data_IF_059592951524
#
_entry.id   IF_059592951524
#
_cell.length_a   1.000
_cell.length_b   1.000
_cell.length_c   1.000
_cell.angle_alpha   90.00
_cell.angle_beta   90.00
_cell.angle_gamma   90.00
#
_symmetry.space_group_name_H-M   'P 1'
#
loop_
_entity.id
_entity.type
_entity.pdbx_description
1 polymer ?
#
# COMPACT_ATOMS: atom_id res chain seq x y z
N UNK A 1 -5.61 12.94 25.06
CA UNK A 1 -6.06 12.51 23.62
C UNK A 1 -7.27 12.13 23.92
N UNK A 2 -8.15 12.90 23.62
CA UNK A 2 -9.25 12.03 22.68
C UNK A 2 -9.27 10.57 21.63
N UNK A 3 -9.82 9.77 23.01
CA UNK A 3 -9.57 8.22 21.68
C UNK A 3 -10.45 8.90 20.49
N UNK A 4 -10.05 7.79 19.19
CA UNK A 4 -10.89 8.02 17.75
C UNK A 4 -12.39 8.33 18.03
N UNK A 5 -13.21 9.29 17.53
CA UNK A 5 -14.55 9.96 17.35
C UNK A 5 -15.02 7.76 17.15
N UNK A 6 -16.59 8.04 17.96
CA UNK A 6 -16.99 6.52 18.60
C UNK A 6 -17.67 6.39 16.96
N UNK A 7 -16.96 5.30 16.66
CA UNK A 7 -17.63 4.44 15.47
C UNK A 7 -16.60 4.53 14.22
N UNK A 8 -15.35 5.54 14.34
CA UNK A 8 -13.89 5.53 13.06
C UNK A 8 -13.58 4.02 13.08
N UNK A 9 -12.88 4.42 11.88
CA UNK A 9 -12.16 3.14 11.51
C UNK A 9 -10.56 2.81 12.83
N UNK A 10 -9.95 2.14 13.09
CA UNK A 10 -8.74 2.37 13.88
C UNK A 10 -7.63 2.57 12.91
N UNK A 11 -7.61 2.37 11.93
CA UNK A 11 -6.69 3.06 11.32
C UNK A 11 -6.59 4.69 10.66
N UNK A 12 -7.86 5.88 11.56
CA UNK A 12 -8.47 6.83 11.21
C UNK A 12 -7.05 7.57 11.69
N UNK A 13 -6.16 7.35 12.56
CA UNK A 13 -4.58 8.24 12.22
C UNK A 13 -3.74 8.41 11.11
N UNK A 14 -3.91 7.49 11.15
CA UNK A 14 -2.84 7.04 9.71
C UNK A 14 -3.67 7.64 8.64
N UNK A 15 -4.78 7.69 8.44
CA UNK A 15 -5.55 8.43 6.99
C UNK A 15 -5.72 10.21 7.56
N UNK A 16 -5.67 10.31 8.53
CA UNK A 16 -5.12 11.97 9.30
C UNK A 16 -3.93 12.51 9.24
N UNK A 17 -2.95 11.91 9.01
CA UNK A 17 -1.52 11.68 8.76
C UNK A 17 -1.24 12.15 7.54
N UNK A 18 -1.70 11.09 6.50
CA UNK A 18 -1.97 11.28 5.38
C UNK A 18 -2.45 12.50 4.57
N UNK A 19 -3.71 13.09 4.83
CA UNK A 19 -4.13 14.24 4.92
C UNK A 19 -3.13 15.57 4.84
N UNK A 20 -3.07 15.18 5.90
CA UNK A 20 -1.71 16.52 6.50
C UNK A 20 -0.58 16.48 6.29
N UNK A 21 0.03 14.94 5.39
CA UNK A 21 1.32 15.27 5.00
C UNK A 21 1.25 15.76 3.51
N UNK A 22 0.17 15.06 2.76
CA UNK A 22 0.20 15.58 1.21
C UNK A 22 -0.89 16.08 0.99
N UNK A 23 -1.10 16.09 -0.88
CA UNK A 23 -2.30 16.52 -1.38
C UNK A 23 -3.45 15.53 -1.58
N UNK A 24 -3.35 14.04 -1.22
CA UNK A 24 -3.88 13.22 -1.75
C UNK A 24 -6.03 13.49 -1.72
N UNK A 25 -6.19 13.37 -2.33
CA UNK A 25 -7.66 13.64 -2.41
C UNK A 25 -8.85 12.50 -2.14
N UNK A 26 -8.72 11.18 -1.94
CA UNK A 26 -9.00 9.93 -1.53
C UNK A 26 -7.58 9.24 -1.19
N UNK A 27 -8.19 8.61 -0.20
CA UNK A 27 -7.07 7.53 0.72
C UNK A 27 -7.88 5.99 0.60
N UNK A 28 -7.41 4.83 0.39
CA UNK A 28 -7.99 3.70 0.16
C UNK A 28 -6.52 2.97 0.82
N UNK A 29 -7.78 2.55 2.35
CA UNK A 29 -7.01 1.07 2.99
C UNK A 29 -7.15 -0.38 2.79
N UNK A 30 -6.48 -1.51 2.31
CA UNK A 30 -7.04 -2.68 1.74
C UNK A 30 -5.22 -3.60 2.30
N UNK A 31 -6.13 -5.29 2.11
CA UNK A 31 -5.62 -6.11 2.36
C UNK A 31 -4.93 -6.51 1.40
N UNK A 32 -4.59 -6.43 0.08
CA UNK A 32 -4.32 -7.08 -0.94
C UNK A 32 -3.37 -8.93 -0.82
N UNK A 33 -4.02 -9.71 -1.04
CA UNK A 33 -3.33 -10.98 -0.84
C UNK A 33 -1.94 -11.61 -1.03
N UNK A 34 -1.76 -11.07 -2.42
CA UNK A 34 -0.89 -11.52 -2.80
C UNK A 34 0.76 -10.26 -2.91
N UNK A 35 -0.41 -8.85 -2.81
CA UNK A 35 0.88 -7.68 -2.79
C UNK A 35 1.30 -7.75 -0.64
N UNK A 36 0.54 -8.46 0.08
CA UNK A 36 0.62 -8.99 1.53
C UNK A 36 1.93 -9.90 1.36
N UNK A 37 1.44 -11.36 0.80
CA UNK A 37 2.56 -12.31 0.34
C UNK A 37 4.12 -11.58 0.01
N UNK A 38 3.88 -11.05 -0.98
CA UNK A 38 4.81 -10.50 -1.74
C UNK A 38 6.11 -9.42 -0.70
N UNK A 39 5.14 -8.94 0.03
CA UNK A 39 5.67 -7.95 1.27
C UNK A 39 6.54 -8.40 2.54
N UNK A 40 6.45 -9.71 2.37
CA UNK A 40 6.80 -10.91 3.88
C UNK A 40 8.53 -11.21 3.23
N UNK A 41 8.39 -10.88 2.29
CA UNK A 41 9.80 -11.52 1.57
C UNK A 41 10.76 -10.26 0.53
N UNK A 42 10.00 -9.08 0.09
CA UNK A 42 10.58 -8.06 -0.80
C UNK A 42 10.41 -6.90 -0.01
N UNK A 43 11.70 -6.06 -0.30
CA UNK A 43 11.63 -4.40 0.58
C UNK A 43 10.84 -3.74 -0.58
N UNK A 44 10.27 -4.03 -1.61
CA UNK A 44 9.83 -3.06 -2.81
C UNK A 44 8.98 -4.28 -3.63
N UNK A 45 7.97 -4.06 -4.40
CA UNK A 45 7.45 -4.62 -5.16
C UNK A 45 7.27 -3.31 -7.12
N UNK A 46 8.03 -4.20 -7.55
CA UNK A 46 8.36 -3.95 -8.81
C UNK A 46 7.61 -5.00 -9.99
N UNK A 47 5.99 -4.35 -10.30
CA UNK A 47 5.20 -4.75 -11.13
C UNK A 47 6.23 -5.24 -12.46
N UNK A 48 5.81 -6.63 -13.43
CA UNK A 48 5.93 -6.77 -14.65
C UNK A 48 4.94 -7.22 -15.60
N UNK A 49 3.45 -6.63 -15.69
CA UNK A 49 3.23 -6.36 -16.38
C UNK A 49 3.36 -4.45 -17.00
N UNK A 50 2.69 -4.35 -17.82
CA UNK A 50 2.56 -2.95 -18.33
C UNK A 50 1.98 -1.76 -17.34
N UNK A 51 0.72 -2.24 -17.59
CA UNK A 51 -0.11 -1.52 -16.68
C UNK A 51 0.55 -1.33 -15.18
N UNK A 52 0.86 -2.00 -14.60
CA UNK A 52 1.41 -1.60 -13.26
C UNK A 52 2.81 -0.96 -13.69
N UNK A 53 3.77 -1.09 -14.20
CA UNK A 53 4.93 -0.25 -14.58
C UNK A 53 4.38 1.20 -14.85
N UNK A 54 2.89 1.57 -15.82
CA UNK A 54 3.36 2.10 -16.35
C UNK A 54 2.49 3.21 -14.87
N UNK A 55 1.77 2.77 -14.27
CA UNK A 55 0.60 3.15 -13.27
C UNK A 55 1.23 3.48 -11.64
N UNK A 56 2.17 2.20 -11.58
CA UNK A 56 2.89 2.23 -10.14
C UNK A 56 4.51 2.19 -10.10
N UNK A 57 5.02 1.81 -10.65
CA UNK A 57 6.66 2.30 -10.64
C UNK A 57 7.32 1.15 -10.05
N UNK A 58 7.52 1.90 -9.29
CA UNK A 58 8.06 0.93 -7.83
C UNK A 58 7.13 1.24 -6.60
N UNK A 59 7.01 -0.03 -5.70
CA UNK A 59 5.74 -0.08 -4.54
C UNK A 59 6.87 -0.22 -3.55
N UNK A 60 6.85 0.40 -2.78
CA UNK A 60 7.67 0.47 -1.83
C UNK A 60 6.85 -0.05 -0.09
N UNK A 61 7.68 -0.97 0.07
CA UNK A 61 7.21 -1.70 1.27
C UNK A 61 7.98 -1.46 2.78
N UNK A 62 6.99 -0.96 3.82
CA UNK A 62 7.45 -0.57 5.07
C UNK A 62 7.56 -1.86 6.10
N UNK A 63 8.67 -1.62 7.05
CA UNK A 63 8.56 -2.42 8.08
C UNK A 63 8.52 -1.51 9.50
N UNK A 64 7.51 -2.22 10.23
CA UNK A 64 7.16 -1.38 11.14
C UNK A 64 6.65 -1.94 12.49
N UNK A 65 7.10 -1.87 14.00
CA UNK A 65 7.22 -2.17 15.07
C UNK A 65 5.50 -2.36 15.29
N UNK A 66 4.42 -1.52 15.37
CA UNK A 66 3.28 -2.05 15.06
C UNK A 66 2.70 -1.28 13.79
N UNK A 67 2.37 -2.34 13.23
CA UNK A 67 1.60 -2.04 11.66
C UNK A 67 0.58 -0.90 11.72
N UNK A 68 -0.92 -1.57 13.12
CA UNK A 68 -2.28 -1.03 12.92
C UNK A 68 -2.54 0.29 13.81
N UNK A 69 -3.18 1.23 13.11
CA UNK A 69 -3.13 2.41 13.40
C UNK A 69 -2.67 3.09 14.22
N UNK A 70 -0.70 2.98 14.00
CA UNK A 70 -0.26 3.45 15.07
C UNK A 70 0.68 4.62 14.70
N UNK A 71 0.90 5.24 15.68
CA UNK A 71 2.21 6.48 15.26
C UNK A 71 3.41 6.12 14.59
N UNK A 72 3.98 5.02 14.18
CA UNK A 72 4.51 4.78 13.47
C UNK A 72 4.63 4.20 12.16
N UNK A 73 3.22 3.84 11.41
CA UNK A 73 2.38 3.84 10.41
C UNK A 73 2.43 5.67 10.18
N UNK A 74 1.98 6.47 10.86
CA UNK A 74 1.35 7.36 10.61
C UNK A 74 2.14 8.48 10.40
N UNK A 75 3.85 8.05 10.87
CA UNK A 75 4.51 9.41 10.48
C UNK A 75 5.49 8.43 9.40
N UNK A 76 5.41 7.60 9.20
CA UNK A 76 6.01 6.71 8.22
C UNK A 76 5.64 6.84 6.68
N UNK A 77 4.15 6.66 6.37
CA UNK A 77 3.32 6.99 5.07
C UNK A 77 3.74 8.08 4.36
N UNK A 78 3.10 9.17 4.93
CA UNK A 78 2.74 10.30 4.34
C UNK A 78 4.40 11.02 3.34
N UNK A 79 5.24 10.97 3.97
CA UNK A 79 6.54 11.22 2.88
C UNK A 79 6.82 10.04 1.45
N UNK A 80 6.15 8.80 2.04
CA UNK A 80 6.45 8.06 0.93
C UNK A 80 5.17 8.29 -0.19
N UNK A 81 4.16 8.39 0.40
CA UNK A 81 3.28 8.77 -0.41
C UNK A 81 2.94 9.74 -1.04
N UNK A 82 4.04 10.68 -0.96
CA UNK A 82 4.15 12.25 -1.76
C UNK A 82 4.90 11.64 -3.02
N UNK A 83 5.32 10.58 -2.92
CA UNK A 83 6.96 10.24 -4.16
C UNK A 83 6.09 8.95 -5.08
N UNK A 84 5.21 8.15 -4.18
CA UNK A 84 4.55 6.89 -4.76
C UNK A 84 2.82 6.87 -4.70
N UNK A 85 2.13 6.48 -5.38
CA UNK A 85 1.01 6.45 -5.38
C UNK A 85 0.41 5.04 -4.29
N UNK A 86 0.80 4.25 -3.98
CA UNK A 86 0.83 3.42 -2.74
C UNK A 86 2.05 3.02 -2.56
N UNK A 87 1.58 2.21 -0.89
CA UNK A 87 3.02 1.85 -0.23
C UNK A 87 2.30 0.75 0.75
N UNK A 88 3.05 -0.30 0.65
CA UNK A 88 2.72 -1.38 1.69
C UNK A 88 3.26 -1.53 2.76
N UNK A 89 2.77 -1.74 4.41
CA UNK A 89 2.88 -2.13 5.13
C UNK A 89 3.10 -3.46 5.66
N UNK A 90 4.48 -4.24 5.63
CA UNK A 90 5.19 -5.17 5.58
C UNK A 90 3.97 -6.39 6.21
N UNK A 91 3.10 -7.50 5.95
CA UNK A 91 2.43 -8.18 6.18
C UNK A 91 1.36 -7.83 7.10
N UNK A 92 0.79 -6.06 6.81
CA UNK A 92 -0.37 -5.73 7.40
C UNK A 92 -1.54 -5.41 5.69
N UNK A 93 -1.01 -4.47 4.93
CA UNK A 93 -1.97 -4.11 3.82
C UNK A 93 -0.93 -3.23 2.95
N UNK A 94 -1.96 -2.36 2.05
CA UNK A 94 -1.84 -0.97 1.28
C UNK A 94 -1.96 0.02 1.42
N UNK A 95 -1.55 1.29 1.59
CA UNK A 95 -2.16 2.36 1.76
C UNK A 95 -2.13 3.67 0.30
N UNK A 96 -3.14 3.21 -0.52
CA UNK A 96 -3.44 3.58 -1.84
C UNK A 96 -3.72 5.35 -1.91
N UNK A 97 -3.14 6.42 -2.54
CA UNK A 97 -3.93 7.85 -2.73
C UNK A 97 -4.07 7.76 -4.19
N UNK A 98 -5.43 8.64 -4.32
CA UNK A 98 -5.49 9.33 -5.70
C UNK A 98 -6.26 10.52 -5.60
N UNK A 99 -6.44 11.65 -6.50
CA UNK A 99 -7.23 12.63 -6.81
C UNK A 99 -8.63 13.00 -6.15
N UNK A 100 -8.83 11.20 -6.24
CA UNK A 100 -10.42 10.94 -6.56
C UNK A 100 -10.78 9.44 -5.81
N UNK A 101 -11.56 9.17 -5.39
CA UNK A 101 -12.15 7.35 -4.74
C UNK A 101 -11.76 6.77 -6.14
N UNK A 102 -12.07 7.12 -7.21
CA UNK A 102 -11.73 6.58 -8.43
C UNK A 102 -10.62 6.02 -8.54
N UNK A 103 -9.39 6.89 -8.44
CA UNK A 103 -8.22 7.02 -9.03
C UNK A 103 -7.42 6.07 -7.73
N UNK A 104 -7.97 6.06 -6.59
CA UNK A 104 -7.06 5.41 -5.57
C UNK A 104 -7.89 3.89 -5.43
N UNK A 105 -9.12 3.62 -6.20
CA UNK A 105 -9.62 2.23 -6.38
C UNK A 105 -9.00 1.54 -7.46
N UNK A 106 -8.61 2.27 -8.46
CA UNK A 106 -7.95 1.84 -9.37
C UNK A 106 -6.51 1.30 -9.27
N UNK A 107 -5.76 2.24 -8.58
CA UNK A 107 -3.97 2.37 -8.06
C UNK A 107 -4.25 0.75 -6.96
N UNK A 108 -5.34 0.49 -5.89
CA UNK A 108 -4.93 -0.97 -5.29
C UNK A 108 -5.46 -1.62 -6.32
N UNK A 109 -6.35 -1.85 -7.14
CA UNK A 109 -7.06 -3.01 -8.15
C UNK A 109 -5.48 -3.45 -8.80
N UNK A 110 -4.87 -2.54 -9.25
CA UNK A 110 -3.56 -2.53 -10.25
C UNK A 110 -2.69 -3.24 -9.34
N UNK A 111 -2.19 -2.57 -7.92
CA UNK A 111 -1.07 -3.25 -6.87
C UNK A 111 -1.76 -5.01 -6.89
N UNK A 112 -2.98 -5.27 -6.37
CA UNK A 112 -3.25 -6.61 -6.60
C UNK A 112 -3.29 -7.22 -7.99
N UNK A 113 -3.61 -6.74 -8.75
CA UNK A 113 -3.54 -7.66 -9.72
C UNK A 113 -1.68 -7.65 -10.57
N UNK A 114 -1.15 -6.61 -10.44
CA UNK A 114 0.30 -6.85 -10.56
C UNK A 114 1.51 -7.72 -9.79
N UNK A 115 0.87 -7.79 -8.52
CA UNK A 115 1.53 -8.41 -7.14
C UNK A 115 0.90 -9.81 -7.78
N UNK A 116 -0.14 -10.17 -8.03
CA UNK A 116 -0.33 -11.67 -8.29
C UNK A 116 -0.04 -11.93 -9.67
N UNK A 117 0.68 -11.32 -10.64
CA UNK A 117 1.40 -11.29 -11.77
C UNK A 117 2.88 -12.14 -11.26
N UNK A 118 3.61 -10.90 -10.54
CA UNK A 118 5.04 -11.38 -9.86
C UNK A 118 4.94 -12.68 -8.92
N UNK A 119 4.26 -13.19 -8.22
CA UNK A 119 3.76 -14.12 -7.10
C UNK A 119 3.96 -15.16 -8.29
N UNK A 120 2.96 -15.44 -9.41
CA UNK A 120 2.91 -16.66 -10.28
C UNK A 120 3.90 -16.45 -10.65
N UNK A 121 4.36 -15.28 -11.53
CA UNK A 121 6.49 -15.54 -11.95
C UNK A 121 7.26 -16.80 -11.17
N UNK A 122 7.35 -16.04 -10.13
CA UNK A 122 8.10 -16.82 -9.00
C UNK A 122 7.59 -18.16 -9.04
N UNK A 123 6.47 -18.45 -8.65
CA UNK A 123 5.85 -19.85 -8.73
C UNK A 123 6.74 -20.73 -9.94
N UNK A 124 6.08 -20.23 -11.10
CA UNK A 124 6.55 -20.59 -12.28
C UNK A 124 8.08 -20.84 -12.22
N UNK A 125 8.75 -20.14 -12.03
CA UNK A 125 10.26 -19.72 -11.91
C UNK A 125 11.02 -21.23 -11.36
N UNK A 126 10.43 -21.10 -9.77
CA UNK A 126 10.70 -22.25 -9.24
C UNK A 126 9.72 -23.77 -9.56
N UNK A 127 9.19 -24.02 -10.46
CA UNK A 127 8.83 -25.05 -10.83
C UNK A 127 9.64 -25.19 -12.15
N UNK A 128 10.60 -24.59 -13.05
CA UNK A 128 11.01 -24.78 -14.17
C UNK A 128 12.28 -25.12 -13.72
N UNK A 129 12.59 -24.68 -12.86
CA UNK A 129 14.53 -24.85 -12.48
C UNK A 129 14.39 -25.88 -11.42
#
# INVERSE_FOLDING_TARGET
>A
MEGPAHGASTELPVHQAIYRGGEAGAIIHCHPPYAIVLSLHQEEIIPLDAEGRYLLGTVPVVTVSESIGSREVAERLPPLLKQHKVVIVRGHGSFAVGRDLEEALMVSAVLEASSRIVFLDLVLRARLG
#
